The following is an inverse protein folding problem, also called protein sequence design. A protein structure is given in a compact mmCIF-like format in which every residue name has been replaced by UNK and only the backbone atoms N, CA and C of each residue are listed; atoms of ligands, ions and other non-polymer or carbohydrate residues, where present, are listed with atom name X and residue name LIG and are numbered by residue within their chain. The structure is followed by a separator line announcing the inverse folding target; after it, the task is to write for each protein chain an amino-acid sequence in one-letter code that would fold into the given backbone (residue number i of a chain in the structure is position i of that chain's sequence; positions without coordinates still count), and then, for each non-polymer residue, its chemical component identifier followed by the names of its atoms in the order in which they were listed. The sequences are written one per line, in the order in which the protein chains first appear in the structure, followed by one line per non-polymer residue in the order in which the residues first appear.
data_IF_014825419902
#
_entry.id   IF_014825419902
#
_cell.length_a   1.000
_cell.length_b   1.000
_cell.length_c   1.000
_cell.angle_alpha   90.00
_cell.angle_beta   90.00
_cell.angle_gamma   90.00
#
_symmetry.space_group_name_H-M   'P 1'
#
loop_
_entity.id
_entity.type
_entity.pdbx_description
1 polymer ?
#
# COMPACT_ATOMS: atom_id res chain seq x y z
N UNK A 1 -11.01 -29.19 -7.27
CA UNK A 1 -11.34 -27.46 -7.26
C UNK A 1 -12.48 -27.36 -6.73
N UNK A 2 -13.53 -27.82 -5.50
CA UNK A 2 -14.70 -27.38 -5.38
C UNK A 2 -14.20 -26.47 -3.89
N UNK A 3 -13.28 -27.38 -3.27
CA UNK A 3 -13.07 -26.49 -1.97
C UNK A 3 -12.60 -24.70 -1.90
N UNK A 4 -11.68 -24.18 -2.98
CA UNK A 4 -11.62 -22.97 -3.16
C UNK A 4 -12.99 -22.20 -3.59
N UNK A 5 -14.00 -22.68 -4.36
CA UNK A 5 -14.71 -22.30 -4.44
C UNK A 5 -15.19 -21.71 -3.41
N UNK A 6 -16.18 -23.68 -2.53
CA UNK A 6 -16.54 -23.41 -1.38
C UNK A 6 -15.94 -22.53 -0.14
N UNK A 7 -15.18 -22.24 0.04
CA UNK A 7 -14.72 -21.17 0.85
C UNK A 7 -13.62 -19.91 0.85
N UNK A 8 -14.40 -19.37 -0.69
CA UNK A 8 -14.06 -18.23 -0.88
C UNK A 8 -13.86 -17.15 -0.09
N UNK A 9 -15.01 -16.81 0.61
CA UNK A 9 -15.23 -15.75 1.23
C UNK A 9 -14.66 -15.52 2.34
N UNK A 10 -14.20 -17.15 3.05
CA UNK A 10 -13.56 -17.24 4.01
C UNK A 10 -11.87 -16.94 4.13
N UNK A 11 -10.93 -17.55 2.48
CA UNK A 11 -9.90 -16.77 2.51
C UNK A 11 -9.50 -15.79 2.02
N UNK A 12 -10.85 -15.09 1.30
CA UNK A 12 -10.92 -13.41 1.28
C UNK A 12 -11.27 -12.46 2.41
N UNK A 13 -11.56 -13.15 3.51
CA UNK A 13 -11.59 -12.41 4.78
C UNK A 13 -10.42 -12.30 5.49
N UNK A 14 -9.52 -13.66 5.37
CA UNK A 14 -8.35 -13.82 5.94
C UNK A 14 -7.03 -12.94 5.27
N UNK A 15 -7.16 -13.03 3.66
CA UNK A 15 -6.35 -12.18 3.05
C UNK A 15 -6.99 -10.18 3.07
N UNK A 16 -7.67 -9.86 3.25
CA UNK A 16 -8.22 -8.73 3.98
C UNK A 16 -8.00 -8.40 5.44
N UNK A 17 -8.02 -9.27 6.50
CA UNK A 17 -6.99 -9.02 7.65
C UNK A 17 -5.50 -8.76 7.88
N UNK A 18 -5.08 -9.77 6.94
CA UNK A 18 -3.65 -9.77 6.61
C UNK A 18 -3.28 -8.54 5.66
N UNK A 19 -3.80 -7.91 4.96
CA UNK A 19 -3.64 -6.64 4.29
C UNK A 19 -3.21 -5.57 5.12
N UNK A 20 -4.24 -5.80 6.17
CA UNK A 20 -4.84 -4.78 7.31
C UNK A 20 -3.26 -4.63 8.38
N UNK A 21 -3.07 -5.87 8.42
CA UNK A 21 -1.56 -6.20 9.25
C UNK A 21 -0.41 -5.81 8.73
N UNK A 22 -0.46 -5.57 7.07
CA UNK A 22 0.53 -5.67 6.38
C UNK A 22 0.88 -3.94 6.30
N UNK A 23 -0.44 -3.09 5.72
CA UNK A 23 -0.56 -1.43 6.02
C UNK A 23 -0.34 -1.25 8.11
N UNK A 24 -0.36 -1.65 8.65
CA UNK A 24 0.00 -1.63 10.21
C UNK A 24 1.84 -1.49 10.39
N UNK A 25 2.29 -2.77 9.50
CA UNK A 25 3.67 -2.64 9.72
C UNK A 25 4.17 -1.23 8.94
N UNK A 26 5.97 -1.44 8.96
CA UNK A 26 6.27 -0.43 8.58
C UNK A 26 6.75 -0.37 7.05
N UNK A 27 6.79 0.60 6.41
CA UNK A 27 7.02 0.68 4.82
C UNK A 27 7.74 1.34 4.43
N UNK A 28 8.13 2.83 5.37
CA UNK A 28 9.54 4.15 4.88
C UNK A 28 9.79 3.68 5.93
N UNK A 29 11.09 4.64 5.97
CA UNK A 29 11.61 5.62 6.71
C UNK A 29 11.37 6.81 7.28
N UNK A 30 11.15 7.57 8.28
CA UNK A 30 11.48 9.04 7.89
C UNK A 30 12.91 9.31 8.39
N UNK A 31 13.50 9.96 7.60
CA UNK A 31 14.61 10.20 7.98
C UNK A 31 15.03 11.72 9.03
N UNK A 32 16.30 11.15 9.45
CA UNK A 32 16.30 12.18 10.67
C UNK A 32 17.98 12.42 10.42
N UNK A 33 18.36 13.59 10.41
CA UNK A 33 20.22 13.99 10.38
C UNK A 33 20.62 13.85 11.77
N UNK A 34 21.18 13.03 11.69
CA UNK A 34 22.51 12.59 12.81
C UNK A 34 23.83 12.03 12.59
N UNK A 35 24.65 12.99 12.72
CA UNK A 35 26.20 12.91 12.63
C UNK A 35 26.38 11.24 12.69
N UNK A 36 27.17 11.17 11.87
CA UNK A 36 27.60 9.29 11.86
C UNK A 36 28.48 8.82 12.89
N UNK A 37 28.79 10.38 14.02
CA UNK A 37 30.08 10.10 15.14
C UNK A 37 29.20 9.50 16.00
N UNK A 38 27.83 10.07 15.97
CA UNK A 38 26.91 9.79 17.18
C UNK A 38 25.69 8.46 16.95
N UNK A 39 25.77 7.72 17.73
CA UNK A 39 24.77 6.73 17.26
C UNK A 39 23.38 6.55 16.99
N UNK A 40 22.63 5.84 16.45
CA UNK A 40 21.13 6.16 16.53
C UNK A 40 20.85 5.90 17.77
N UNK A 41 19.64 6.33 17.96
CA UNK A 41 18.92 5.84 19.16
C UNK A 41 18.15 4.93 18.93
N UNK A 42 17.48 4.14 19.31
CA UNK A 42 16.41 3.13 19.17
C UNK A 42 14.96 4.01 19.50
N UNK A 43 14.43 3.92 18.70
CA UNK A 43 14.00 2.98 18.08
C UNK A 43 14.64 3.07 16.80
N UNK A 44 15.16 4.68 16.00
CA UNK A 44 15.86 5.28 15.15
C UNK A 44 17.31 3.92 14.66
N UNK A 45 17.49 3.62 13.13
CA UNK A 45 18.21 2.75 12.61
C UNK A 45 18.82 3.74 11.32
N UNK A 46 20.41 3.06 11.12
CA UNK A 46 21.51 3.92 10.62
C UNK A 46 20.90 3.57 9.33
N UNK A 47 20.51 4.58 8.12
CA UNK A 47 20.25 4.25 6.85
C UNK A 47 21.43 4.39 6.12
N UNK A 48 22.26 5.48 6.08
CA UNK A 48 23.22 5.81 5.29
C UNK A 48 24.43 7.34 5.75
N UNK A 49 25.12 7.39 5.58
CA UNK A 49 26.43 8.10 6.56
C UNK A 49 25.75 8.93 7.64
N UNK A 50 25.07 10.57 7.25
CA UNK A 50 24.72 11.13 8.61
C UNK A 50 23.04 11.24 9.04
N UNK A 51 22.49 9.88 8.12
CA UNK A 51 21.23 9.88 8.07
C UNK A 51 20.63 8.26 9.52
N UNK A 52 19.60 8.78 10.14
CA UNK A 52 19.34 7.37 10.81
C UNK A 52 17.62 7.49 10.29
N UNK A 53 16.88 6.22 10.36
CA UNK A 53 15.67 6.18 10.02
C UNK A 53 14.64 5.62 11.14
N UNK A 54 13.74 6.62 11.34
CA UNK A 54 12.16 5.56 12.04
C UNK A 54 11.44 5.01 10.95
N UNK A 55 11.29 3.50 11.54
CA UNK A 55 10.22 3.02 10.89
C UNK A 55 8.82 3.11 11.02
N UNK A 56 8.28 3.93 9.36
CA UNK A 56 7.09 4.57 9.27
C UNK A 56 6.06 2.99 8.98
N UNK A 57 4.87 3.88 9.79
CA UNK A 57 3.85 2.36 8.93
C UNK A 57 3.21 2.84 7.95
N UNK A 58 2.93 1.92 7.33
CA UNK A 58 1.68 2.42 5.86
C UNK A 58 0.75 3.13 6.97
N UNK A 59 0.35 2.99 7.41
CA UNK A 59 -1.01 3.42 8.22
C UNK A 59 -0.74 4.98 7.99
N UNK A 60 0.34 5.44 7.86
CA UNK A 60 0.80 7.16 8.12
C UNK A 60 0.56 7.53 6.61
N UNK A 61 0.02 7.20 5.90
CA UNK A 61 -0.18 7.30 4.08
C UNK A 61 -1.80 7.80 4.26
N UNK A 62 -2.43 7.48 4.98
CA UNK A 62 -3.91 8.15 5.07
C UNK A 62 -3.87 9.16 5.46
N UNK A 63 -3.51 9.97 6.71
CA UNK A 63 -3.59 10.93 6.58
C UNK A 63 -2.41 12.14 5.90
N UNK A 64 -1.13 11.61 5.40
CA UNK A 64 -1.27 12.30 4.71
C UNK A 64 -1.72 12.53 3.08
N UNK A 65 -2.29 11.53 2.68
CA UNK A 65 -2.93 11.72 1.40
C UNK A 65 -4.41 12.27 1.57
N UNK A 66 -5.15 12.69 2.92
CA UNK A 66 -6.19 13.55 3.11
C UNK A 66 -5.74 14.99 3.23
N UNK A 67 -4.99 14.96 3.90
CA UNK A 67 -4.41 16.29 4.29
C UNK A 67 -3.70 16.85 3.16
N UNK A 68 -2.90 16.25 2.40
CA UNK A 68 -2.33 16.46 1.13
C UNK A 68 -3.11 17.03 0.04
N UNK A 69 -4.23 16.36 -0.07
CA UNK A 69 -5.45 16.43 -1.06
C UNK A 69 -5.85 17.90 -0.37
N UNK A 70 -6.58 18.38 1.15
CA UNK A 70 -6.96 19.38 1.76
C UNK A 70 -6.12 20.32 1.12
N UNK A 71 -4.53 20.49 1.48
CA UNK A 71 -3.86 21.40 1.39
C UNK A 71 -3.62 22.11 -0.11
N UNK A 72 -3.57 20.68 -0.65
CA UNK A 72 -3.49 21.25 -2.42
C UNK A 72 -4.19 21.94 -2.79
N UNK A 73 -5.53 21.66 -2.55
CA UNK A 73 -7.08 22.37 -2.63
C UNK A 73 -7.30 23.42 -2.48
N UNK A 74 -6.84 23.95 -1.41
CA UNK A 74 -7.16 25.26 -0.51
C UNK A 74 -5.83 25.75 -1.19
N UNK A 75 -4.33 25.77 -1.27
CA UNK A 75 -3.70 26.12 -1.91
C UNK A 75 -3.79 26.50 -3.33
N UNK A 76 -4.36 25.96 -4.09
CA UNK A 76 -4.82 26.22 -5.57
C UNK A 76 -5.99 27.38 -5.10
N UNK A 77 -7.20 26.79 -4.35
CA UNK A 77 -7.82 28.11 -4.42
C UNK A 77 -7.54 29.87 -4.06
N UNK A 78 -6.67 29.39 -3.00
CA UNK A 78 -5.86 30.85 -2.40
C UNK A 78 -4.82 31.65 -3.56
N UNK A 79 -4.07 30.52 -4.14
CA UNK A 79 -3.65 31.14 -5.56
C UNK A 79 -1.72 31.00 -4.66
N UNK A 80 -1.83 30.24 -3.32
CA UNK A 80 -0.71 29.87 -3.12
C UNK A 80 0.11 28.50 -3.80
N UNK A 81 -0.62 27.60 -4.27
CA UNK A 81 0.33 26.82 -5.06
C UNK A 81 -0.25 26.98 -6.17
N UNK A 82 0.65 26.63 -7.24
CA UNK A 82 0.73 26.60 -8.97
C UNK A 82 -0.35 25.59 -9.68
N UNK A 83 -0.80 25.37 -10.74
CA UNK A 83 -1.40 24.06 -11.10
C UNK A 83 -0.40 23.41 -11.40
N UNK A 84 0.71 23.23 -11.88
CA UNK A 84 1.68 22.12 -11.72
C UNK A 84 1.76 21.30 -10.62
N UNK A 85 2.48 21.99 -9.54
CA UNK A 85 2.31 21.55 -8.16
C UNK A 85 0.93 21.01 -7.70
N UNK A 86 -0.23 21.35 -7.47
CA UNK A 86 -1.36 21.08 -7.59
C UNK A 86 -1.54 19.61 -7.97
N UNK A 87 -1.38 19.71 -9.15
CA UNK A 87 -1.52 18.13 -10.28
C UNK A 87 -0.19 17.55 -9.87
N UNK A 88 0.90 17.61 -9.47
CA UNK A 88 1.57 16.46 -8.86
C UNK A 88 1.35 16.18 -7.63
N UNK A 89 0.96 17.15 -6.87
CA UNK A 89 0.30 16.38 -5.25
C UNK A 89 -0.71 15.44 -5.73
N UNK A 90 -1.73 15.75 -5.77
CA UNK A 90 -2.92 15.10 -7.01
C UNK A 90 -2.44 13.71 -7.44
N UNK A 91 -1.34 13.72 -8.24
CA UNK A 91 -1.18 12.76 -9.03
C UNK A 91 -0.30 11.36 -7.47
N UNK A 92 0.36 12.07 -7.21
CA UNK A 92 1.30 11.54 -6.01
C UNK A 92 -0.05 10.90 -5.19
N UNK A 93 -1.34 11.12 -4.58
CA UNK A 93 -1.91 11.09 -3.64
C UNK A 93 -2.89 9.91 -4.47
N UNK A 94 -3.12 10.15 -5.71
CA UNK A 94 -4.11 9.17 -6.59
C UNK A 94 -2.88 7.92 -6.76
N UNK A 95 -1.60 7.98 -6.82
CA UNK A 95 -1.09 6.53 -6.96
C UNK A 95 -0.96 6.26 -5.15
N UNK A 96 -1.04 6.47 -4.32
CA UNK A 96 -0.99 6.29 -2.91
C UNK A 96 -2.61 5.58 -2.67
N UNK A 97 -3.88 6.10 -3.27
CA UNK A 97 -4.98 5.58 -3.27
C UNK A 97 -5.02 4.37 -3.98
N UNK A 98 -4.23 4.04 -4.77
CA UNK A 98 -4.27 2.65 -5.39
C UNK A 98 -3.91 1.39 -4.68
N UNK A 99 -3.02 1.49 -3.27
CA UNK A 99 -2.88 0.49 -2.42
C UNK A 99 -3.87 0.40 -1.59
N UNK A 100 -4.98 1.05 -1.46
CA UNK A 100 -6.01 1.06 -0.65
C UNK A 100 -7.08 0.40 -1.67
N UNK A 101 -7.61 0.10 -2.79
CA UNK A 101 -8.45 -0.04 -3.39
C UNK A 101 -8.31 -1.87 -3.47
N UNK A 102 -7.31 -2.52 -2.83
CA UNK A 102 -7.49 -3.87 -3.12
C UNK A 102 -8.64 -4.27 -1.47
N UNK A 103 -8.35 -3.39 -0.77
CA UNK A 103 -9.52 -3.37 0.78
C UNK A 103 -10.64 -3.17 0.58
N UNK A 104 -11.01 -1.92 -0.52
CA UNK A 104 -12.51 -1.49 -0.62
C UNK A 104 -13.07 -2.80 -1.96
N UNK A 105 -12.48 -3.34 -2.69
CA UNK A 105 -12.57 -4.05 -3.47
C UNK A 105 -12.88 -5.60 -3.17
N UNK A 106 -11.69 -6.09 -2.21
CA UNK A 106 -12.45 -7.25 -1.38
C UNK A 106 -13.31 -7.04 -0.71
N UNK A 107 -13.70 -5.97 0.18
CA UNK A 107 -15.20 -5.71 0.71
C UNK A 107 -16.24 -5.68 -0.02
N UNK A 108 -16.19 -5.21 -1.13
CA UNK A 108 -17.17 -5.06 -2.36
C UNK A 108 -17.30 -6.54 -2.66
N UNK A 109 -16.61 -7.63 -2.79
CA UNK A 109 -16.69 -8.80 -3.41
C UNK A 109 -16.89 -9.99 -2.06
N UNK A 110 -16.51 -9.61 -0.59
CA UNK A 110 -17.39 -10.10 0.16
C UNK A 110 -19.22 -9.54 0.60
N UNK A 111 -19.31 -8.57 0.80
CA UNK A 111 -20.53 -8.18 0.86
C UNK A 111 -21.44 -8.24 -0.29
N UNK A 112 -21.06 -8.01 -1.63
CA UNK A 112 -21.93 -7.59 -3.22
C UNK A 112 -21.50 -8.92 -3.58
N UNK A 113 -21.25 -9.82 -3.62
CA UNK A 113 -21.04 -11.61 -4.05
C UNK A 113 -20.39 -11.49 -5.38
N UNK A 114 -20.51 -12.25 -6.27
CA UNK A 114 -18.88 -12.57 -7.47
C UNK A 114 -19.27 -12.23 -8.85
N UNK A 115 -20.17 -11.10 -8.85
CA UNK A 115 -20.33 -10.44 -9.92
C UNK A 115 -19.13 -9.90 -11.14
N UNK A 116 -19.05 -10.64 -11.84
CA UNK A 116 -17.91 -10.99 -13.28
C UNK A 116 -16.96 -9.51 -13.35
N UNK A 117 -18.04 -8.18 -13.43
CA UNK A 117 -17.25 -6.97 -13.25
C UNK A 117 -16.80 -6.75 -12.18
N UNK A 118 -17.41 -6.86 -11.20
CA UNK A 118 -16.38 -6.33 -9.79
C UNK A 118 -15.43 -7.56 -9.59
N UNK A 119 -14.91 -8.42 -10.23
CA UNK A 119 -13.70 -9.33 -9.92
C UNK A 119 -12.95 -8.68 -10.42
N UNK A 120 -13.10 -8.51 -12.13
CA UNK A 120 -12.18 -7.99 -13.11
C UNK A 120 -11.92 -6.74 -12.36
N UNK A 121 -12.55 -5.58 -11.04
CA UNK A 121 -11.89 -4.49 -10.77
C UNK A 121 -11.13 -4.62 -9.83
N UNK A 122 -11.49 -5.84 -8.94
CA UNK A 122 -10.69 -6.44 -8.06
C UNK A 122 -9.18 -7.21 -8.53
N UNK A 123 -9.06 -7.87 -9.49
CA UNK A 123 -7.93 -8.21 -9.99
C UNK A 123 -7.30 -7.20 -10.67
N UNK A 124 -7.57 -6.22 -11.26
CA UNK A 124 -7.21 -5.02 -11.05
C UNK A 124 -6.17 -4.44 -10.18
N UNK A 125 -7.48 -4.00 -9.42
CA UNK A 125 -6.99 -3.40 -7.77
C UNK A 125 -5.79 -4.11 -7.48
N UNK A 126 -5.83 -5.41 -7.25
CA UNK A 126 -4.87 -5.83 -6.87
C UNK A 126 -3.52 -6.06 -7.50
N UNK A 127 -3.63 -5.85 -9.17
CA UNK A 127 -2.25 -5.65 -9.56
C UNK A 127 -1.79 -4.30 -9.94
N UNK A 128 -2.35 -3.41 -9.66
CA UNK A 128 -2.05 -2.07 -9.37
C UNK A 128 -1.02 -1.62 -8.19
N UNK A 129 -2.04 -2.43 -7.07
CA UNK A 129 -1.48 -2.02 -5.88
C UNK A 129 -0.14 -2.96 -5.37
N UNK A 130 0.23 -4.11 -5.93
CA UNK A 130 1.14 -5.04 -6.08
C UNK A 130 2.39 -3.99 -6.72
N UNK A 131 2.22 -3.59 -8.01
CA UNK A 131 2.80 -2.79 -8.78
C UNK A 131 3.72 -1.66 -8.31
N UNK A 132 2.33 -0.70 -7.54
CA UNK A 132 2.57 0.38 -6.53
C UNK A 132 3.73 0.27 -5.71
N UNK A 133 3.25 -1.19 -4.88
CA UNK A 133 3.71 -1.19 -3.79
C UNK A 133 5.03 -2.36 -3.66
N UNK A 134 5.79 -2.87 -4.84
CA UNK A 134 6.85 -2.86 -5.35
C UNK A 134 7.59 -1.94 -5.94
N UNK A 135 7.13 -0.79 -6.68
CA UNK A 135 7.82 0.36 -7.25
C UNK A 135 8.46 1.01 -5.13
N UNK A 136 7.81 1.03 -4.33
CA UNK A 136 7.97 1.97 -2.97
C UNK A 136 8.96 0.81 -2.54
N UNK A 137 8.75 -0.57 -2.31
CA UNK A 137 10.04 -1.41 -1.94
C UNK A 137 10.91 -1.24 -2.76
N UNK A 138 11.40 -1.30 -3.79
CA UNK A 138 12.37 -1.34 -4.98
C UNK A 138 12.88 0.27 -4.39
N UNK A 139 12.53 0.90 -4.55
CA UNK A 139 13.00 2.31 -4.14
C UNK A 139 13.38 3.06 -2.76
N UNK A 140 12.54 2.33 -1.65
CA UNK A 140 13.74 1.97 -0.94
C UNK A 140 14.77 1.67 -0.34
N UNK A 141 15.34 1.62 0.98
CA UNK A 141 16.30 1.45 1.40
C UNK A 141 16.65 -0.23 1.29
N UNK A 142 17.31 -0.96 0.08
CA UNK A 142 17.40 -2.37 -0.21
C UNK A 142 17.97 -3.22 0.88
N UNK A 143 19.30 -2.95 1.24
CA UNK A 143 19.61 -3.22 2.70
C UNK A 143 18.81 -3.37 3.70
N UNK A 144 17.62 -2.81 4.26
CA UNK A 144 16.95 -2.42 4.90
C UNK A 144 15.27 -3.35 4.85
N UNK A 145 15.15 -4.35 3.99
CA UNK A 145 14.31 -5.03 3.43
C UNK A 145 13.52 -5.70 4.66
N UNK A 146 14.29 -6.31 5.06
CA UNK A 146 13.81 -7.42 6.38
C UNK A 146 13.10 -5.95 7.67
N UNK A 147 13.73 -4.98 7.56
CA UNK A 147 12.81 -3.47 9.05
C UNK A 147 11.42 -3.23 8.09
N UNK A 148 11.31 -3.39 6.57
CA UNK A 148 10.43 -2.76 6.09
C UNK A 148 9.37 -4.13 5.46
N UNK A 149 9.01 -4.80 6.66
CA UNK A 149 8.34 -6.19 6.53
C UNK A 149 6.68 -5.79 6.00
N UNK A 150 6.23 -4.84 6.04
CA UNK A 150 5.05 -4.16 6.26
C UNK A 150 4.65 -4.20 4.82
N UNK A 151 5.49 -3.63 3.77
CA UNK A 151 5.35 -3.47 2.16
C UNK A 151 5.80 -4.85 1.60
N UNK A 152 6.78 -5.57 1.89
CA UNK A 152 7.05 -6.92 1.35
C UNK A 152 5.78 -8.01 1.84
N UNK A 153 4.90 -7.95 2.94
CA UNK A 153 4.16 -8.59 3.30
C UNK A 153 3.00 -8.28 2.90
N UNK A 154 2.72 -7.09 2.04
CA UNK A 154 1.37 -6.91 1.84
C UNK A 154 1.54 -7.23 -0.45
N UNK A 155 2.61 -6.81 -0.62
CA UNK A 155 3.29 -7.34 -2.07
C UNK A 155 2.55 -8.59 -2.26
N UNK A 156 3.66 -9.59 -1.34
CA UNK A 156 2.95 -11.10 -1.65
C UNK A 156 2.11 -11.79 -1.58
N UNK A 157 1.20 -10.86 -0.13
CA UNK A 157 -0.62 -11.41 -0.08
C UNK A 157 -1.26 -10.03 -1.04
N UNK A 158 -1.02 -9.57 -1.64
CA UNK A 158 -1.45 -8.63 -2.88
C UNK A 158 -1.54 -9.77 -3.81
N UNK A 159 -0.40 -10.33 -4.72
CA UNK A 159 -0.12 -11.41 -5.56
C UNK A 159 -0.58 -12.59 -5.16
N UNK A 160 -0.34 -13.42 -4.44
CA UNK A 160 -0.89 -14.69 -3.96
C UNK A 160 -2.51 -14.32 -4.38
N UNK A 161 -3.02 -13.23 -3.46
CA UNK A 161 -5.03 -12.97 -3.80
C UNK A 161 -4.82 -12.78 -5.28
N UNK A 162 -3.95 -12.46 -5.81
CA UNK A 162 -4.19 -12.35 -7.47
C UNK A 162 -3.85 -13.79 -8.39
N UNK A 163 -3.32 -14.30 -8.03
CA UNK A 163 -3.18 -15.46 -8.45
C UNK A 163 -4.18 -16.70 -7.66
N UNK A 164 -4.67 -16.45 -6.60
CA UNK A 164 -5.83 -17.48 -6.21
C UNK A 164 -7.31 -16.77 -6.87
N UNK A 165 -7.33 -15.62 -6.54
CA UNK A 165 -8.69 -15.23 -7.76
C UNK A 165 -8.62 -15.62 -9.21
N UNK A 166 -7.41 -15.30 -9.92
CA UNK A 166 -7.53 -16.01 -11.17
C UNK A 166 -8.03 -17.19 -11.36
N UNK A 167 -6.89 -17.84 -10.51
CA UNK A 167 -7.13 -19.38 -10.13
C UNK A 167 -8.76 -19.90 -10.49
N UNK A 168 -9.91 -19.30 -9.13
CA UNK A 168 -10.59 -19.46 -9.05
C UNK A 168 -11.79 -19.24 -10.26
N UNK A 169 -11.67 -17.92 -11.19
CA UNK A 169 -12.42 -17.29 -12.39
C UNK A 169 -11.93 -18.41 -13.65
N UNK A 170 -10.88 -18.99 -13.53
CA UNK A 170 -10.89 -20.17 -14.48
C UNK A 170 -11.19 -21.28 -14.02
N UNK A 171 -11.67 -21.83 -12.72
CA UNK A 171 -12.13 -23.17 -12.27
C UNK A 171 -13.77 -23.26 -12.09
N UNK A 172 -14.14 -21.37 -12.39
CA UNK A 172 -15.38 -21.33 -12.05
C UNK A 172 -16.49 -20.81 -13.18
N UNK A 173 -15.47 -21.34 -14.61
CA UNK A 173 -16.11 -21.72 -16.10
C UNK A 173 -16.49 -22.78 -16.91
#
# INVERSE_FOLDING_TARGET
MSWINKHKRVWRVAILVLLLVAIMGPWTFDRINVPSEYPCSTPNIRLEGDFCGTPMSGIWIFPWMVGGFINASVGLVTGAMGFTEWTREFLFSLRLFLLLLPFFSTLLLILGGDHRRRQMFHLAALGLASGIGLLIGISSYPKLFWVLWGVWLYIGLAASALILEVLALVAGR
#
